data_IF_225800867291
#
_entry.id   IF_225800867291
#
_cell.length_a   1.000
_cell.length_b   1.000
_cell.length_c   1.000
_cell.angle_alpha   90.00
_cell.angle_beta   90.00
_cell.angle_gamma   90.00
#
_symmetry.space_group_name_H-M   'P 1'
#
loop_
_entity.id
_entity.type
_entity.pdbx_description
1 polymer ?
#
# COMPACT_ATOMS: atom_id res chain seq x y z
N UNK A 1 14.41 3.63 -16.13
CA UNK A 1 13.80 2.08 -15.64
C UNK A 1 13.30 1.96 -14.46
N UNK A 2 12.72 1.20 -13.97
CA UNK A 2 11.87 1.06 -12.32
C UNK A 2 12.93 1.31 -11.86
N UNK A 3 13.00 2.24 -10.68
CA UNK A 3 13.35 1.69 -9.67
C UNK A 3 13.08 0.61 -8.53
N UNK A 4 13.94 -0.78 -8.76
CA UNK A 4 13.31 -2.20 -8.42
C UNK A 4 13.07 -2.09 -7.13
N UNK A 5 13.04 -0.83 -5.79
CA UNK A 5 12.48 -0.82 -4.55
C UNK A 5 11.21 -0.85 -4.72
N UNK A 6 10.66 0.27 -5.65
CA UNK A 6 9.27 0.76 -5.95
C UNK A 6 8.52 0.19 -5.99
N UNK A 7 8.63 -1.18 -6.90
CA UNK A 7 8.02 -2.19 -8.10
C UNK A 7 8.20 -3.58 -6.68
N UNK A 8 9.34 -3.58 -6.05
CA UNK A 8 9.28 -4.98 -5.24
C UNK A 8 8.30 -4.53 -4.05
N UNK A 9 8.10 -2.97 -3.46
CA UNK A 9 6.92 -2.68 -2.56
C UNK A 9 5.99 -2.58 -3.24
N UNK A 10 5.26 -2.27 -4.47
CA UNK A 10 4.34 -2.27 -5.09
C UNK A 10 3.65 -3.54 -5.25
N UNK A 11 4.67 -5.05 -5.61
CA UNK A 11 3.98 -6.21 -5.80
C UNK A 11 3.71 -6.87 -4.35
N UNK A 12 4.32 -6.34 -3.28
CA UNK A 12 4.01 -6.67 -1.50
C UNK A 12 2.67 -6.10 -1.39
N UNK A 13 2.47 -4.99 -1.78
CA UNK A 13 1.17 -4.15 -1.36
C UNK A 13 0.43 -5.18 -2.35
N UNK A 14 0.27 -5.24 -3.56
CA UNK A 14 -0.44 -6.13 -4.05
C UNK A 14 -1.09 -7.47 -4.00
N UNK A 15 -0.70 -7.82 -2.75
CA UNK A 15 -1.00 -9.26 -1.91
C UNK A 15 -1.89 -8.94 -0.87
N UNK A 16 -2.14 -7.84 -0.37
CA UNK A 16 -2.64 -6.90 0.71
C UNK A 16 -4.35 -6.46 -0.04
N UNK A 17 -5.49 -7.26 0.57
CA UNK A 17 -6.83 -6.89 0.53
C UNK A 17 -7.81 -6.09 1.14
N UNK A 18 -8.34 -5.38 0.60
CA UNK A 18 -9.61 -4.72 1.72
C UNK A 18 -10.19 -5.75 2.21
N UNK A 19 -10.02 -5.70 3.79
CA UNK A 19 -11.20 -6.98 4.37
C UNK A 19 -12.64 -6.73 4.51
N UNK A 20 -13.29 -5.55 3.60
CA UNK A 20 -14.58 -5.41 3.53
C UNK A 20 -14.70 -5.81 1.74
N UNK A 21 -13.95 -5.36 0.54
CA UNK A 21 -14.43 -5.71 -0.46
C UNK A 21 -13.67 -7.17 -1.00
N UNK A 22 -12.79 -7.47 -0.35
CA UNK A 22 -11.69 -8.72 -0.97
C UNK A 22 -11.12 -8.06 -1.72
N UNK A 23 -10.98 -6.95 -2.33
CA UNK A 23 -10.00 -6.08 -3.53
C UNK A 23 -8.57 -5.85 -3.27
N UNK A 24 -7.62 -6.20 -4.04
CA UNK A 24 -6.51 -5.61 -4.27
C UNK A 24 -6.28 -4.11 -3.56
N UNK A 25 -5.16 -4.01 -2.92
CA UNK A 25 -4.68 -2.58 -2.61
C UNK A 25 -4.58 -1.29 -3.52
N UNK A 26 -4.06 -2.22 -4.77
CA UNK A 26 -3.19 -1.65 -5.85
C UNK A 26 -4.30 -1.78 -6.90
N UNK A 27 -5.16 -2.71 -7.04
CA UNK A 27 -5.94 -2.43 -8.06
C UNK A 27 -7.31 -2.12 -7.81
N UNK A 28 -7.73 -1.73 -6.76
CA UNK A 28 -8.27 -0.99 -6.11
C UNK A 28 -8.26 0.48 -6.23
N UNK A 29 -7.13 1.07 -6.62
CA UNK A 29 -6.90 2.41 -6.61
C UNK A 29 -6.53 3.17 -5.45
N UNK A 30 -6.54 2.15 -4.38
CA UNK A 30 -6.29 3.22 -2.67
C UNK A 30 -4.66 3.53 -2.52
N UNK A 31 -3.59 2.64 -3.20
CA UNK A 31 -2.34 2.94 -3.04
C UNK A 31 -2.01 4.55 -4.13
N UNK A 32 -2.04 5.43 -3.37
CA UNK A 32 -1.59 6.72 -3.86
C UNK A 32 0.12 6.91 -4.02
N UNK A 33 0.94 7.97 -4.97
CA UNK A 33 2.09 8.29 -4.69
C UNK A 33 3.17 7.53 -4.09
N UNK A 34 3.49 6.05 -4.59
CA UNK A 34 4.67 5.57 -4.27
C UNK A 34 5.34 5.54 -5.11
N UNK A 35 6.63 5.86 -3.66
CA UNK A 35 8.04 6.54 -4.69
C UNK A 35 9.27 5.78 -3.92
N UNK A 36 10.28 4.99 -4.16
CA UNK A 36 11.51 4.89 -3.68
C UNK A 36 12.53 5.63 -4.00
N UNK A 37 13.53 5.93 -2.64
CA UNK A 37 14.52 6.80 -2.96
C UNK A 37 15.33 6.69 -2.18
N UNK A 38 16.96 6.51 -1.86
CA UNK A 38 18.00 6.24 -1.03
C UNK A 38 17.49 5.22 0.16
N UNK A 39 16.79 4.07 -0.58
CA UNK A 39 16.16 3.10 0.56
C UNK A 39 14.78 3.49 1.49
N UNK A 40 14.71 4.63 1.17
CA UNK A 40 13.40 5.56 1.74
C UNK A 40 11.82 5.00 0.78
N UNK A 41 11.21 4.66 1.32
CA UNK A 41 9.67 4.33 0.51
C UNK A 41 8.58 5.51 0.97
N UNK A 42 8.12 5.86 -0.21
CA UNK A 42 6.86 6.98 0.76
C UNK A 42 5.76 6.39 -0.32
N UNK A 43 4.58 6.06 0.09
CA UNK A 43 3.46 6.08 -0.38
C UNK A 43 2.02 6.51 0.47
N UNK A 44 0.35 6.78 0.23
CA UNK A 44 -0.27 6.74 0.55
C UNK A 44 -1.14 5.79 0.30
N UNK A 45 -2.25 5.63 1.31
CA UNK A 45 -3.41 4.82 1.16
C UNK A 45 -4.50 5.85 1.47
N UNK A 46 -5.06 6.31 0.00
CA UNK A 46 -6.36 6.97 0.00
C UNK A 46 -7.70 6.03 0.15
N UNK A 47 -8.74 6.63 1.51
CA UNK A 47 -9.64 5.54 1.39
C UNK A 47 -10.80 6.94 2.30
N UNK A 48 -12.16 5.96 2.25
CA UNK A 48 -13.04 6.63 2.50
C UNK A 48 -13.17 6.83 3.74
N UNK A 49 -13.36 8.21 4.67
CA UNK A 49 -13.35 8.57 6.18
C UNK A 49 -13.94 7.89 6.90
N UNK A 50 -14.92 7.39 6.47
CA UNK A 50 -15.76 7.01 7.03
C UNK A 50 -15.55 5.64 7.55
N UNK A 51 -14.36 5.23 6.72
CA UNK A 51 -13.73 3.58 6.96
C UNK A 51 -11.99 3.63 7.60
N UNK A 52 -11.80 4.83 7.53
CA UNK A 52 -10.03 5.15 8.05
C UNK A 52 -9.67 4.73 9.13
N UNK A 53 -10.75 4.47 10.21
CA UNK A 53 -10.23 4.16 11.40
C UNK A 53 -10.41 2.62 11.32
N UNK A 54 -11.07 1.41 10.62
CA UNK A 54 -11.55 0.68 10.67
C UNK A 54 -10.12 -0.10 9.61
N UNK A 55 -9.51 0.67 8.68
CA UNK A 55 -8.43 0.36 7.83
C UNK A 55 -7.39 0.82 8.45
N UNK A 56 -6.61 0.85 9.56
CA UNK A 56 -5.98 1.43 10.52
C UNK A 56 -5.34 0.00 10.61
N UNK A 57 -4.93 -1.55 10.53
CA UNK A 57 -4.68 -2.68 10.69
C UNK A 57 -4.23 -2.88 8.94
N UNK A 58 -4.69 -2.26 7.73
CA UNK A 58 -4.57 -2.59 6.88
C UNK A 58 -3.26 -1.65 6.33
N UNK A 59 -3.49 -0.54 7.01
CA UNK A 59 -2.16 0.98 7.19
C UNK A 59 -0.90 -0.42 7.43
N UNK A 60 -0.96 -0.51 9.04
CA UNK A 60 0.14 -1.32 9.36
C UNK A 60 1.03 -2.26 8.61
N UNK A 61 -0.41 -3.28 8.53
CA UNK A 61 -0.12 -4.26 7.20
C UNK A 61 1.25 -3.80 5.65
N UNK A 62 0.80 -2.81 5.09
CA UNK A 62 1.15 -2.32 4.24
C UNK A 62 2.20 -1.55 4.67
N UNK A 63 2.89 -1.37 6.11
CA UNK A 63 3.84 -0.62 6.65
C UNK A 63 4.65 -1.77 6.77
N UNK A 64 4.21 -2.80 7.00
CA UNK A 64 4.84 -4.45 7.04
C UNK A 64 5.79 -4.71 6.11
N UNK A 65 4.33 -5.10 5.21
CA UNK A 65 4.72 -5.18 3.43
C UNK A 65 6.31 -4.47 3.14
N UNK A 66 5.80 -2.97 3.07
CA UNK A 66 7.15 -2.11 2.49
C UNK A 66 8.50 -2.19 3.02
N UNK A 67 8.05 -3.06 4.76
CA UNK A 67 9.71 -2.81 5.37
C UNK A 67 10.20 -4.18 5.28
N UNK A 68 9.82 -5.31 4.20
CA UNK A 68 10.34 -6.64 4.30
C UNK A 68 11.33 -6.93 3.17
#
# INVERSE_FOLDING_TARGET
MSDTLADAVRAALARLSDPETGQDLVASGMLQGLSARDGLVQFALSVPRERARGLEPLRQAAERAAAA
#
